data_IF_228833302255
#
_entry.id   IF_228833302255
#
_cell.length_a   1.000
_cell.length_b   1.000
_cell.length_c   1.000
_cell.angle_alpha   90.00
_cell.angle_beta   90.00
_cell.angle_gamma   90.00
#
_symmetry.space_group_name_H-M   'P 1'
#
loop_
_entity.id
_entity.type
_entity.pdbx_description
1 polymer ?
#
# COMPACT_ATOMS: atom_id res chain seq x y z
N UNK A 1 -18.85 -15.22 16.84
CA UNK A 1 -19.02 -15.32 14.96
C UNK A 1 -17.70 -14.74 14.51
N UNK A 2 -16.88 -15.11 13.28
CA UNK A 2 -16.02 -14.03 13.30
C UNK A 2 -16.23 -13.36 11.84
N UNK A 3 -16.08 -11.95 12.09
CA UNK A 3 -16.72 -10.86 11.64
C UNK A 3 -15.22 -10.94 10.50
N UNK A 4 -15.43 -11.39 9.19
CA UNK A 4 -14.35 -11.13 8.25
C UNK A 4 -14.36 -9.27 8.02
N UNK A 5 -13.16 -9.19 7.45
CA UNK A 5 -13.14 -7.87 7.27
C UNK A 5 -13.58 -7.84 5.77
N UNK A 6 -14.59 -7.20 5.45
CA UNK A 6 -15.33 -6.63 4.22
C UNK A 6 -14.90 -5.21 4.12
N UNK A 7 -13.91 -5.14 3.37
CA UNK A 7 -13.46 -4.32 2.15
C UNK A 7 -14.65 -4.00 1.43
N UNK A 8 -15.00 -2.72 1.05
CA UNK A 8 -15.99 -1.76 0.13
C UNK A 8 -14.46 -1.64 -0.94
N UNK A 9 -14.74 -2.80 -2.10
CA UNK A 9 -13.70 -1.88 -3.42
C UNK A 9 -14.39 -0.62 -3.75
N UNK A 10 -13.45 0.11 -4.43
CA UNK A 10 -13.89 1.41 -4.78
C UNK A 10 -14.35 1.28 -5.97
N UNK A 11 -15.30 1.38 -6.77
CA UNK A 11 -15.75 1.31 -8.16
C UNK A 11 -14.72 1.79 -9.31
N UNK A 12 -14.61 0.97 -10.07
CA UNK A 12 -13.84 1.16 -11.47
C UNK A 12 -13.97 2.76 -11.86
N UNK A 13 -15.01 3.53 -11.79
CA UNK A 13 -15.65 4.70 -12.40
C UNK A 13 -14.39 5.62 -11.23
N UNK A 14 -14.03 5.36 -10.04
CA UNK A 14 -13.05 6.19 -9.52
C UNK A 14 -11.55 7.06 -10.07
N UNK A 15 -11.45 5.64 -10.98
CA UNK A 15 -10.14 5.55 -12.02
C UNK A 15 -10.00 7.06 -12.34
N UNK A 16 -8.88 7.91 -12.54
CA UNK A 16 -8.63 8.66 -13.61
C UNK A 16 -8.95 8.62 -14.92
N UNK A 17 -8.89 9.16 -15.48
CA UNK A 17 -8.98 9.47 -17.38
C UNK A 17 -7.90 8.34 -17.92
N UNK A 18 -7.63 7.10 -19.07
CA UNK A 18 -6.86 6.22 -19.37
C UNK A 18 -7.47 6.15 -20.59
N UNK A 19 -6.99 6.12 -22.00
CA UNK A 19 -7.25 5.70 -23.01
C UNK A 19 -7.96 4.62 -23.38
N UNK A 20 -7.66 3.75 -22.42
CA UNK A 20 -8.21 2.00 -22.70
C UNK A 20 -9.86 1.76 -21.81
N UNK A 21 -9.50 3.41 -21.37
CA UNK A 21 -11.20 2.89 -20.29
C UNK A 21 -12.07 3.99 -21.46
N UNK A 22 -13.21 3.58 -20.94
CA UNK A 22 -15.00 3.79 -21.39
C UNK A 22 -14.83 5.31 -21.07
N UNK A 23 -15.56 6.17 -21.37
CA UNK A 23 -16.47 7.55 -20.60
C UNK A 23 -15.20 8.32 -20.42
N UNK A 24 -14.79 9.10 -21.37
CA UNK A 24 -13.59 10.06 -21.01
C UNK A 24 -13.90 11.08 -20.34
N UNK A 25 -15.09 11.78 -20.09
CA UNK A 25 -15.52 13.26 -20.17
C UNK A 25 -15.96 13.25 -18.88
N UNK A 26 -16.34 12.50 -18.39
CA UNK A 26 -16.51 12.43 -16.64
C UNK A 26 -15.67 11.72 -15.59
N UNK A 27 -14.31 11.62 -16.15
CA UNK A 27 -12.97 11.25 -15.24
C UNK A 27 -11.88 11.90 -15.01
N UNK A 28 -11.57 12.04 -13.96
CA UNK A 28 -10.38 13.06 -12.92
C UNK A 28 -8.99 12.99 -14.10
N UNK A 29 -8.18 14.00 -14.41
CA UNK A 29 -7.16 13.74 -14.68
C UNK A 29 -6.11 13.45 -13.91
N UNK A 30 -5.38 12.23 -14.58
CA UNK A 30 -4.81 11.71 -13.94
C UNK A 30 -3.54 12.28 -12.98
N UNK A 31 -2.98 13.56 -13.40
CA UNK A 31 -2.40 14.30 -12.30
C UNK A 31 -2.92 14.74 -10.68
N UNK A 32 -4.18 15.48 -10.80
CA UNK A 32 -5.09 15.67 -9.89
C UNK A 32 -5.49 14.73 -8.96
N UNK A 33 -5.65 13.81 -9.80
CA UNK A 33 -6.16 12.39 -8.79
C UNK A 33 -4.96 11.95 -8.14
N UNK A 34 -3.65 11.91 -8.48
CA UNK A 34 -2.22 11.10 -7.76
C UNK A 34 -2.03 12.42 -7.03
N UNK A 35 -2.41 13.43 -6.66
CA UNK A 35 -1.97 14.88 -6.11
C UNK A 35 -2.98 14.50 -4.55
N UNK A 36 -4.17 14.45 -5.07
CA UNK A 36 -5.43 13.99 -4.07
C UNK A 36 -4.88 13.03 -3.11
N UNK A 37 -4.78 11.82 -4.10
CA UNK A 37 -4.77 10.55 -2.99
C UNK A 37 -3.35 10.59 -2.20
N UNK A 38 -2.14 11.19 -2.77
CA UNK A 38 -1.33 11.18 -2.49
C UNK A 38 -1.09 12.00 -0.97
N UNK A 39 -1.86 13.50 -1.34
CA UNK A 39 -2.42 14.31 -0.11
C UNK A 39 -2.82 13.69 1.33
N UNK A 40 -3.75 13.15 0.97
CA UNK A 40 -4.93 12.29 1.76
C UNK A 40 -4.02 11.15 2.04
N UNK A 41 -3.16 10.43 1.62
CA UNK A 41 -2.65 9.28 2.10
C UNK A 41 -1.68 10.23 3.40
N UNK A 42 -0.55 11.32 3.22
CA UNK A 42 0.47 11.57 3.42
C UNK A 42 -0.78 12.35 5.15
N UNK A 43 -1.44 12.92 5.07
CA UNK A 43 -2.53 13.61 6.16
C UNK A 43 -3.03 12.31 6.93
N UNK A 44 -3.26 11.35 6.37
CA UNK A 44 -3.52 9.71 6.99
C UNK A 44 -2.78 9.31 7.84
N UNK A 45 -1.64 9.04 7.25
CA UNK A 45 -0.26 8.62 7.88
C UNK A 45 0.37 9.73 9.35
N UNK A 46 0.11 10.65 8.96
CA UNK A 46 0.42 12.27 9.81
C UNK A 46 -0.55 11.57 11.53
N UNK A 47 -1.56 12.00 10.99
CA UNK A 47 -2.39 11.40 12.04
C UNK A 47 -2.53 10.24 12.58
N UNK A 48 -1.95 8.83 12.08
CA UNK A 48 -1.89 7.76 12.83
C UNK A 48 -1.02 8.35 14.41
N UNK A 49 0.02 9.13 14.48
CA UNK A 49 0.31 9.54 15.42
C UNK A 49 -0.50 9.53 16.67
N UNK A 50 -1.36 10.00 16.76
CA UNK A 50 -1.89 11.06 17.52
C UNK A 50 -3.04 10.24 17.63
N UNK A 51 -3.65 9.40 16.79
CA UNK A 51 -5.05 8.75 16.84
C UNK A 51 -5.06 7.52 17.07
N UNK A 52 -4.07 6.64 16.74
CA UNK A 52 -3.68 4.73 16.99
C UNK A 52 -3.10 5.09 18.70
N UNK A 53 -3.80 3.83 19.52
CA UNK A 53 -3.21 3.61 20.50
C UNK A 53 -1.97 2.81 20.56
N UNK A 54 -0.91 3.26 21.30
CA UNK A 54 0.35 2.52 20.87
C UNK A 54 0.33 1.35 21.77
N UNK A 55 1.34 0.53 21.50
CA UNK A 55 1.71 -0.53 22.29
C UNK A 55 2.80 -0.20 23.04
N UNK A 56 2.78 -0.67 24.74
CA UNK A 56 3.93 0.00 25.54
C UNK A 56 5.02 -0.50 24.99
N UNK A 57 5.29 -1.74 24.57
CA UNK A 57 6.35 -2.77 24.27
C UNK A 57 6.58 -2.71 22.67
N UNK A 58 8.07 -2.70 22.12
CA UNK A 58 8.50 -2.56 20.88
C UNK A 58 8.01 -4.40 20.37
N UNK A 59 8.32 -5.24 19.61
CA UNK A 59 7.94 -6.46 18.71
C UNK A 59 9.59 -6.82 18.28
N UNK A 60 9.92 -7.67 18.37
CA UNK A 60 11.04 -8.64 17.56
C UNK A 60 10.46 -9.45 16.10
N UNK A 61 11.07 -8.97 15.21
CA UNK A 61 10.32 -9.83 14.12
C UNK A 61 11.52 -9.71 12.95
N UNK A 62 12.32 -11.48 13.60
CA UNK A 62 13.62 -11.81 12.52
C UNK A 62 13.11 -11.89 11.20
N UNK A 63 13.82 -12.12 10.20
CA UNK A 63 15.63 -11.53 9.97
C UNK A 63 15.41 -9.69 11.17
N UNK A 64 14.81 -9.34 10.88
CA UNK A 64 14.82 -7.73 10.42
C UNK A 64 15.51 -7.47 12.05
N UNK A 65 16.49 -6.91 12.30
CA UNK A 65 17.13 -6.25 13.63
C UNK A 65 16.43 -4.54 14.56
N UNK A 66 15.82 -4.43 13.87
CA UNK A 66 14.69 -2.85 14.02
C UNK A 66 13.81 -3.73 14.63
N UNK A 67 13.65 -2.99 15.94
CA UNK A 67 12.03 -3.10 16.44
C UNK A 67 11.20 -2.66 16.09
N UNK A 68 9.96 -3.32 16.62
CA UNK A 68 8.58 -3.39 15.90
C UNK A 68 7.84 -2.35 16.52
N UNK A 69 7.02 -1.32 16.36
CA UNK A 69 6.28 -0.25 17.47
C UNK A 69 4.63 -1.06 16.23
N UNK A 70 4.02 -1.58 17.57
CA UNK A 70 2.90 -1.47 16.82
C UNK A 70 1.39 -0.74 17.92
N UNK A 71 0.73 -0.32 16.88
CA UNK A 71 -0.52 0.68 17.20
C UNK A 71 -1.75 0.56 16.69
N UNK A 72 -2.77 0.60 17.20
CA UNK A 72 -4.40 0.01 16.89
C UNK A 72 -5.14 1.40 17.42
N UNK A 73 -6.04 1.00 16.11
CA UNK A 73 -7.74 2.11 16.20
C UNK A 73 -9.12 1.61 15.54
N UNK A 74 -9.95 1.39 16.55
CA UNK A 74 -10.73 0.64 16.15
C UNK A 74 -11.47 2.08 15.47
N UNK A 75 -12.10 2.28 14.27
CA UNK A 75 -12.64 3.07 13.37
C UNK A 75 -13.97 2.54 13.25
N UNK A 76 -14.83 3.46 13.65
CA UNK A 76 -16.70 2.84 13.42
C UNK A 76 -16.82 4.34 12.65
N UNK A 77 -18.04 3.77 11.86
CA UNK A 77 -18.51 4.63 10.43
C UNK A 77 -20.38 3.93 10.75
N UNK A 78 -20.88 4.67 10.10
CA UNK A 78 -22.26 4.39 10.58
C UNK A 78 -23.21 2.67 10.45
N UNK A 79 -22.19 2.34 9.64
CA UNK A 79 -22.82 0.63 9.14
C UNK A 79 -21.41 -0.40 9.38
N UNK A 80 -20.50 -0.05 9.99
CA UNK A 80 -19.49 -0.98 10.56
C UNK A 80 -18.24 -0.44 11.14
N UNK A 81 -17.76 -1.62 12.05
CA UNK A 81 -16.62 -1.26 13.10
C UNK A 81 -15.28 -2.20 12.20
N UNK A 82 -15.03 -1.06 11.79
CA UNK A 82 -12.94 -2.06 11.58
C UNK A 82 -11.56 -1.74 12.58
N UNK A 83 -11.28 -2.53 13.13
CA UNK A 83 -10.08 -2.62 13.27
C UNK A 83 -8.54 -2.64 12.94
N UNK A 84 -8.25 -1.48 12.85
CA UNK A 84 -7.05 -1.15 12.10
C UNK A 84 -5.58 -1.34 13.01
N UNK A 85 -4.20 -1.43 12.35
CA UNK A 85 -3.58 -2.18 13.18
C UNK A 85 -2.58 -1.40 12.39
N UNK A 86 -1.50 -0.48 12.66
CA UNK A 86 -0.14 -0.02 12.04
C UNK A 86 0.96 -0.40 12.65
N UNK A 87 2.02 -0.83 11.93
CA UNK A 87 3.07 -1.73 12.44
C UNK A 87 4.50 -0.05 12.05
N UNK A 88 5.16 -0.08 12.71
CA UNK A 88 6.08 0.79 11.83
C UNK A 88 8.05 0.28 12.80
N UNK A 89 8.93 -0.04 11.67
CA UNK A 89 10.19 -0.04 12.08
C UNK A 89 10.98 0.67 11.32
N UNK A 90 12.44 1.26 12.25
CA UNK A 90 13.15 1.88 11.56
C UNK A 90 14.38 1.35 10.85
N UNK A 91 14.72 1.27 9.84
CA UNK A 91 16.12 0.27 9.64
C UNK A 91 16.91 1.38 9.44
N UNK A 92 18.48 0.87 9.45
CA UNK A 92 19.56 1.64 9.14
C UNK A 92 19.43 1.45 7.18
N UNK A 93 20.27 2.51 6.40
CA UNK A 93 19.85 2.71 5.32
C UNK A 93 21.61 2.01 5.21
N UNK A 94 21.47 0.67 5.35
CA UNK A 94 22.90 -0.13 4.83
C UNK A 94 22.40 -1.37 4.38
N UNK A 95 23.45 -1.95 3.33
CA UNK A 95 23.19 -3.59 3.11
C UNK A 95 23.95 -4.67 3.93
N UNK A 96 23.37 -4.73 5.16
CA UNK A 96 23.47 -5.60 6.47
C UNK A 96 22.81 -6.60 6.63
N UNK A 97 22.79 -7.61 7.46
CA UNK A 97 21.70 -8.64 8.08
C UNK A 97 20.90 -7.84 8.89
N UNK A 98 19.59 -8.26 8.51
CA UNK A 98 18.39 -7.79 9.31
C UNK A 98 18.11 -6.41 8.98
N UNK A 99 18.83 -5.05 7.81
CA UNK A 99 18.55 -4.18 6.96
C UNK A 99 18.50 -3.97 5.46
N UNK A 100 18.47 -3.23 5.27
CA UNK A 100 18.50 -2.72 3.90
C UNK A 100 18.45 -1.62 3.91
N UNK A 101 19.57 -1.50 2.36
CA UNK A 101 20.44 -0.03 1.74
C UNK A 101 18.63 0.57 0.71
N UNK A 102 19.05 1.94 0.89
CA UNK A 102 18.05 2.24 0.14
C UNK A 102 17.74 2.17 -1.44
N UNK A 103 18.61 1.44 -1.84
CA UNK A 103 19.08 0.70 -3.09
C UNK A 103 18.20 -0.64 -3.11
N UNK A 104 18.86 -1.46 -2.27
CA UNK A 104 17.69 -3.01 -2.34
C UNK A 104 16.22 -2.47 -1.65
N UNK A 105 16.17 -1.43 -0.58
CA UNK A 105 14.86 -0.83 -0.74
C UNK A 105 14.03 -1.17 -1.92
N UNK A 106 14.49 -0.22 -2.75
CA UNK A 106 13.85 0.36 -4.25
C UNK A 106 13.69 -0.93 -5.11
N UNK A 107 14.65 -1.20 -5.39
CA UNK A 107 14.63 -2.78 -5.98
C UNK A 107 14.02 -3.72 -5.84
N UNK A 108 13.29 -4.06 -4.57
CA UNK A 108 12.93 -4.73 -3.79
C UNK A 108 11.17 -4.50 -3.49
N UNK A 109 10.99 -3.33 -3.21
CA UNK A 109 9.76 -2.68 -3.36
C UNK A 109 8.82 -1.80 -4.12
N UNK A 110 9.91 -0.83 -4.91
CA UNK A 110 9.66 -0.19 -6.00
C UNK A 110 9.55 -0.55 -7.04
N UNK A 111 10.64 -0.61 -7.61
CA UNK A 111 10.73 -1.34 -9.10
C UNK A 111 10.61 -2.45 -9.06
N UNK A 112 9.62 -3.43 -10.33
CA UNK A 112 9.22 -4.60 -10.63
C UNK A 112 8.22 -4.94 -9.28
N UNK A 113 7.67 -4.35 -8.78
CA UNK A 113 7.07 -4.54 -7.95
C UNK A 113 5.95 -5.81 -7.87
N UNK A 114 4.74 -6.20 -8.93
CA UNK A 114 4.46 -6.67 -9.30
C UNK A 114 5.02 -8.15 -9.47
N UNK A 115 6.33 -8.03 -9.72
CA UNK A 115 7.13 -9.11 -9.81
C UNK A 115 7.32 -9.68 -8.29
N UNK A 116 8.50 -8.58 -7.87
CA UNK A 116 8.56 -8.96 -6.51
C UNK A 116 7.38 -9.38 -5.30
N UNK A 117 6.08 -9.32 -5.51
CA UNK A 117 5.23 -9.50 -4.98
C UNK A 117 4.43 -11.14 -4.92
N UNK A 118 4.95 -11.04 -6.19
CA UNK A 118 4.83 -13.07 -6.90
C UNK A 118 5.95 -13.42 -6.00
N UNK A 119 7.38 -13.34 -5.90
CA UNK A 119 8.74 -14.18 -5.29
C UNK A 119 8.00 -13.99 -3.92
N UNK A 120 7.65 -13.34 -3.04
CA UNK A 120 7.72 -13.07 -1.60
C UNK A 120 6.48 -13.38 -1.07
N UNK A 121 5.13 -13.46 -1.75
CA UNK A 121 3.69 -14.07 -1.73
C UNK A 121 3.72 -15.05 -2.35
N UNK A 122 4.36 -16.87 -1.62
CA UNK A 122 3.64 -17.92 -2.52
C UNK A 122 2.40 -18.44 -3.21
N UNK A 123 1.34 -17.54 -2.57
CA UNK A 123 -0.05 -17.76 -2.84
C UNK A 123 -0.33 -17.20 -3.96
N UNK A 124 0.43 -15.78 -4.34
CA UNK A 124 0.57 -15.48 -5.09
C UNK A 124 0.37 -16.12 -6.94
N UNK A 125 -0.22 -16.45 -7.64
CA UNK A 125 0.18 -17.54 -8.73
C UNK A 125 0.49 -16.38 -10.09
N UNK A 126 0.03 -15.74 -9.86
CA UNK A 126 0.27 -14.28 -11.46
C UNK A 126 -0.13 -13.02 -11.03
N UNK A 127 0.34 -12.16 -11.65
CA UNK A 127 -0.03 -10.64 -11.52
C UNK A 127 0.04 -10.42 -13.18
N UNK A 128 -1.26 -9.63 -13.44
CA UNK A 128 -1.27 -8.89 -15.08
C UNK A 128 -1.66 -7.09 -14.39
N UNK A 129 -0.37 -6.85 -15.13
CA UNK A 129 -0.95 -5.69 -15.67
C UNK A 129 -2.27 -4.86 -16.30
N UNK A 130 -3.31 -4.00 -15.34
CA UNK A 130 -4.42 -3.91 -16.59
C UNK A 130 -4.58 -2.49 -17.29
N UNK A 131 -3.68 -1.47 -16.28
CA UNK A 131 -3.56 -0.44 -16.58
C UNK A 131 -2.08 0.11 -16.44
N UNK A 132 -1.65 1.17 -17.24
CA UNK A 132 -0.14 1.90 -16.82
C UNK A 132 -1.02 3.43 -17.26
N UNK A 133 -0.71 4.02 -16.29
CA UNK A 133 -0.72 5.90 -16.65
C UNK A 133 1.12 6.43 -16.51
N UNK A 134 1.33 7.26 -17.66
CA UNK A 134 2.86 8.07 -17.34
C UNK A 134 3.04 8.45 -16.29
N UNK A 135 4.36 8.51 -16.47
CA UNK A 135 5.09 8.70 -14.84
C UNK A 135 4.83 9.85 -14.71
N UNK A 136 5.07 10.74 -13.64
CA UNK A 136 4.68 12.12 -13.19
C UNK A 136 6.28 11.73 -12.47
N UNK A 137 6.62 13.34 -13.23
CA UNK A 137 7.99 13.45 -12.98
C UNK A 137 8.06 14.46 -10.97
N UNK A 138 7.06 15.42 -10.88
CA UNK A 138 6.84 16.24 -9.59
C UNK A 138 5.44 16.16 -9.82
N UNK A 139 5.12 16.10 -8.13
CA UNK A 139 3.70 15.94 -7.86
C UNK A 139 3.29 17.12 -6.71
N UNK A 140 2.63 18.09 -6.49
CA UNK A 140 2.36 18.86 -5.46
C UNK A 140 2.54 17.93 -4.14
N UNK A 141 3.24 18.73 -3.18
CA UNK A 141 4.05 18.07 -1.47
C UNK A 141 5.30 17.67 -2.28
N UNK A 142 5.94 17.63 -2.99
CA UNK A 142 7.65 17.57 -2.89
C UNK A 142 7.08 15.50 -3.90
N UNK A 143 6.38 15.36 -4.04
CA UNK A 143 6.52 13.81 -4.35
C UNK A 143 7.44 13.66 -6.19
N UNK A 144 8.18 12.94 -6.15
CA UNK A 144 8.69 12.78 -7.66
C UNK A 144 8.48 11.21 -7.85
N UNK A 145 8.78 11.45 -9.42
CA UNK A 145 8.75 9.62 -9.98
C UNK A 145 7.67 8.88 -10.00
N UNK A 146 6.61 9.38 -9.52
CA UNK A 146 5.42 9.32 -9.23
C UNK A 146 4.66 8.14 -10.69
N UNK A 147 4.50 6.72 -10.20
CA UNK A 147 4.50 5.95 -11.22
C UNK A 147 2.37 5.44 -10.61
N UNK A 148 1.83 5.18 -11.43
CA UNK A 148 0.72 4.47 -11.13
C UNK A 148 -0.38 3.53 -11.66
N UNK A 149 -0.37 2.63 -11.37
CA UNK A 149 -0.71 1.43 -12.74
C UNK A 149 -1.95 0.67 -11.81
N UNK A 150 -2.92 -0.27 -12.47
CA UNK A 150 -4.18 -1.12 -11.87
C UNK A 150 -3.53 -2.59 -11.93
N UNK A 151 -3.06 -2.97 -11.37
CA UNK A 151 -2.83 -4.35 -11.50
C UNK A 151 -3.93 -5.32 -10.78
N UNK A 152 -4.20 -6.97 -11.71
CA UNK A 152 -4.96 -7.85 -11.12
C UNK A 152 -3.86 -9.04 -10.73
N UNK A 153 -4.36 -9.46 -8.78
CA UNK A 153 -3.13 -10.32 -8.67
C UNK A 153 -4.40 -11.64 -8.35
N UNK A 154 -3.75 -12.25 -9.13
CA UNK A 154 -4.43 -13.98 -9.07
C UNK A 154 -3.88 -14.97 -7.75
N UNK A 155 -4.76 -15.08 -6.89
CA UNK A 155 -4.40 -16.01 -5.57
C UNK A 155 -4.73 -17.19 -6.01
N UNK A 156 -3.62 -18.11 -5.06
CA UNK A 156 -4.22 -19.70 -5.37
C UNK A 156 -4.49 -20.08 -3.78
N UNK A 157 -5.73 -20.12 -4.03
CA UNK A 157 -6.68 -20.13 -2.39
C UNK A 157 -6.30 -21.83 -1.36
N UNK A 158 -5.58 -22.66 -2.24
CA UNK A 158 -5.38 -24.22 -1.88
C UNK A 158 -4.53 -23.87 -1.05
N UNK A 159 -3.89 -22.89 -0.18
CA UNK A 159 -2.60 -22.66 0.87
C UNK A 159 -2.58 -22.35 2.01
N UNK A 160 -4.21 -22.22 1.81
CA UNK A 160 -4.79 -21.66 3.27
C UNK A 160 -5.98 -22.61 4.20
N UNK A 161 -5.15 -23.90 4.02
CA UNK A 161 -5.69 -24.48 5.10
C UNK A 161 -5.22 -24.70 5.95
N UNK A 162 -5.59 -24.25 7.32
CA UNK A 162 -5.43 -24.71 8.44
C UNK A 162 -6.87 -24.01 8.97
#
# INVERSE_FOLDING_TARGET
MSSYLRLAPNPFTILPFHPSLDNVQSRYPPHGFQGFILADADSFLASVSTTFHKQRRPRHSPPATAPVYVSSRTIRNAHKEEFWVCRKSVHQNAPVDGSASWEEFQSGLKENHTKNEMEYTPSVTGVERLLDWPREREIEGGWQEVDMSENRSDFCWSLLGY
#
